data_IF_544632597693
#
_entry.id   IF_544632597693
#
_cell.length_a   1.000
_cell.length_b   1.000
_cell.length_c   1.000
_cell.angle_alpha   90.00
_cell.angle_beta   90.00
_cell.angle_gamma   90.00
#
_symmetry.space_group_name_H-M   'P 1'
#
loop_
_entity.id
_entity.type
_entity.pdbx_description
1 polymer ?
#
# COMPACT_ATOMS: atom_id res chain seq x y z
N UNK A 1 -6.82 -8.98 -20.08
CA UNK A 1 -6.20 -9.39 -21.25
C UNK A 1 -6.64 -9.48 -22.63
N UNK A 2 -7.73 -10.25 -22.34
CA UNK A 2 -7.90 -10.75 -23.86
C UNK A 2 -8.53 -9.21 -24.95
N UNK A 3 -9.59 -8.70 -24.16
CA UNK A 3 -9.89 -7.33 -25.03
C UNK A 3 -8.44 -6.45 -25.02
N UNK A 4 -7.68 -6.03 -24.17
CA UNK A 4 -6.24 -5.69 -25.12
C UNK A 4 -5.80 -5.83 -25.73
N UNK A 5 -5.79 -7.38 -25.54
CA UNK A 5 -5.02 -7.85 -26.89
C UNK A 5 -5.58 -7.71 -28.06
N UNK A 6 -6.72 -7.68 -28.39
CA UNK A 6 -7.76 -7.53 -29.35
C UNK A 6 -7.80 -6.26 -29.87
N UNK A 7 -7.98 -5.14 -28.83
CA UNK A 7 -7.82 -3.57 -29.07
C UNK A 7 -5.96 -3.71 -29.82
N UNK A 8 -5.14 -4.33 -29.17
CA UNK A 8 -4.00 -4.13 -29.80
C UNK A 8 -3.26 -4.75 -31.88
N UNK A 9 -4.62 -5.21 -31.58
CA UNK A 9 -4.22 -6.40 -32.96
C UNK A 9 -3.22 -7.70 -32.42
N UNK A 10 -3.12 -7.96 -31.53
CA UNK A 10 -1.43 -8.53 -31.37
C UNK A 10 -2.41 -10.45 -31.64
N UNK A 11 -1.35 -11.15 -32.07
CA UNK A 11 -1.22 -12.23 -32.18
C UNK A 11 -1.85 -13.02 -31.55
N UNK A 12 -3.32 -14.21 -31.61
CA UNK A 12 -3.86 -14.32 -30.14
C UNK A 12 -2.56 -15.78 -29.46
N UNK A 13 -1.67 -16.09 -30.01
CA UNK A 13 -0.65 -16.36 -29.34
C UNK A 13 -0.09 -16.25 -28.25
N UNK A 14 -0.45 -14.70 -27.98
CA UNK A 14 0.51 -14.02 -26.76
C UNK A 14 -0.55 -14.00 -25.60
N UNK A 15 -1.89 -14.93 -25.56
CA UNK A 15 -2.75 -14.29 -24.60
C UNK A 15 -2.50 -14.65 -23.41
N UNK A 16 -1.49 -15.82 -23.47
CA UNK A 16 -1.52 -16.74 -22.01
C UNK A 16 -0.05 -16.07 -21.48
N UNK A 17 0.63 -14.95 -22.43
CA UNK A 17 2.03 -14.35 -21.85
C UNK A 17 1.54 -13.16 -21.35
N UNK A 18 0.72 -12.65 -21.74
CA UNK A 18 -0.26 -11.06 -21.84
C UNK A 18 -1.02 -11.74 -20.13
N UNK A 19 -1.61 -12.82 -19.72
CA UNK A 19 -2.59 -12.87 -18.73
C UNK A 19 -0.77 -13.46 -17.45
N UNK A 20 -0.05 -14.41 -17.65
CA UNK A 20 0.56 -13.89 -16.88
C UNK A 20 1.13 -12.25 -16.23
N UNK A 21 1.29 -11.47 -17.08
CA UNK A 21 2.11 -10.25 -16.96
C UNK A 21 0.81 -10.23 -16.29
N UNK A 22 0.05 -9.88 -16.54
CA UNK A 22 -1.36 -9.20 -15.55
C UNK A 22 -1.13 -9.66 -15.04
N UNK A 23 -1.33 -10.92 -14.07
CA UNK A 23 -1.18 -11.49 -12.65
C UNK A 23 -0.37 -10.36 -12.24
N UNK A 24 0.60 -10.30 -12.62
CA UNK A 24 2.34 -9.74 -12.36
C UNK A 24 2.18 -8.42 -11.88
N UNK A 25 1.72 -7.87 -12.67
CA UNK A 25 1.17 -6.37 -12.43
C UNK A 25 0.12 -6.16 -11.40
N UNK A 26 -0.94 -6.33 -11.59
CA UNK A 26 -1.96 -6.60 -10.38
C UNK A 26 -1.65 -6.79 -9.02
N UNK A 27 -0.29 -7.84 -9.03
CA UNK A 27 0.37 -7.78 -7.50
C UNK A 27 1.57 -7.25 -7.66
N UNK A 28 1.85 -6.13 -8.50
CA UNK A 28 3.24 -5.04 -8.29
C UNK A 28 4.22 -5.91 -8.30
N UNK A 29 4.24 -7.45 -8.87
CA UNK A 29 5.54 -8.43 -9.07
C UNK A 29 6.17 -7.66 -10.61
N UNK A 30 7.57 -7.67 -10.87
CA UNK A 30 8.32 -7.64 -11.83
C UNK A 30 7.76 -8.08 -13.08
N UNK A 31 7.60 -7.05 -14.40
CA UNK A 31 7.56 -7.42 -15.64
C UNK A 31 8.92 -7.68 -16.30
N UNK A 32 9.36 -8.51 -17.04
CA UNK A 32 10.51 -7.99 -18.36
C UNK A 32 10.32 -8.41 -19.52
N UNK A 33 10.93 -7.63 -20.66
CA UNK A 33 10.81 -7.94 -21.83
C UNK A 33 11.73 -7.03 -22.98
N UNK A 34 12.68 -7.96 -23.64
CA UNK A 34 13.48 -7.64 -24.65
C UNK A 34 14.28 -6.32 -23.71
N UNK A 35 14.86 -7.53 -23.06
CA UNK A 35 16.26 -6.69 -21.78
C UNK A 35 15.60 -5.19 -21.05
N UNK A 36 14.13 -5.21 -20.97
CA UNK A 36 13.52 -4.32 -20.40
C UNK A 36 13.05 -4.42 -19.00
N UNK A 37 13.75 -4.25 -17.99
CA UNK A 37 13.21 -4.53 -16.56
C UNK A 37 12.04 -3.46 -15.90
N UNK A 38 11.00 -3.57 -15.91
CA UNK A 38 9.64 -3.10 -15.07
C UNK A 38 9.71 -3.32 -14.07
N UNK A 39 9.59 -2.92 -12.71
CA UNK A 39 9.02 -3.09 -11.10
C UNK A 39 8.61 -2.04 -10.98
N UNK A 40 8.52 -0.63 -10.91
CA UNK A 40 8.09 0.83 -11.21
C UNK A 40 6.00 -0.02 -11.72
N UNK A 41 5.61 -0.09 -11.08
CA UNK A 41 4.21 -0.71 -11.71
C UNK A 41 2.86 0.21 -11.22
N UNK A 42 1.99 0.08 -12.17
CA UNK A 42 0.75 0.77 -11.65
C UNK A 42 0.24 0.59 -10.27
N UNK A 43 -0.12 1.29 -9.27
CA UNK A 43 -0.24 0.66 -7.86
C UNK A 43 -2.05 0.49 -7.70
N UNK A 44 -3.12 1.04 -9.12
CA UNK A 44 -4.41 1.07 -8.46
C UNK A 44 -5.09 -0.13 -8.90
N UNK A 45 -4.52 -0.86 -9.54
CA UNK A 45 -4.74 -1.90 -10.19
C UNK A 45 -4.49 -3.61 -8.21
N UNK A 46 -3.44 -3.25 -8.39
CA UNK A 46 -3.00 -3.52 -6.84
C UNK A 46 -3.84 -3.22 -5.77
N UNK A 47 -4.33 -2.15 -5.43
CA UNK A 47 -5.11 -1.69 -4.12
C UNK A 47 -6.14 -2.11 -4.86
N UNK A 48 -7.25 -1.97 -5.97
CA UNK A 48 -8.06 -2.92 -5.82
C UNK A 48 -8.32 -4.26 -5.18
N UNK A 49 -6.88 -4.80 -6.12
CA UNK A 49 -6.82 -6.55 -5.45
C UNK A 49 -6.92 -6.50 -4.21
N UNK A 50 -6.33 -5.31 -3.56
CA UNK A 50 -5.68 -5.72 -2.28
C UNK A 50 -7.04 -5.47 -1.44
N UNK A 51 -8.23 -4.15 -1.87
CA UNK A 51 -9.57 -4.00 -1.40
C UNK A 51 -10.45 -4.66 -1.23
N UNK A 52 -9.99 -5.87 -2.08
CA UNK A 52 -11.37 -7.24 -2.38
C UNK A 52 -10.60 -8.17 -1.39
N UNK A 53 -9.71 -8.22 -1.22
CA UNK A 53 -8.61 -9.36 -0.24
C UNK A 53 -9.51 -9.25 1.02
N UNK A 54 -8.89 -7.72 1.63
CA UNK A 54 -9.70 -7.23 2.67
C UNK A 54 -10.96 -6.92 3.26
N UNK A 55 -11.93 -7.30 2.37
CA UNK A 55 -13.31 -7.10 2.22
C UNK A 55 -14.18 -8.47 2.13
N UNK A 56 -12.77 -9.49 1.57
CA UNK A 56 -13.56 -10.90 1.67
C UNK A 56 -12.56 -11.31 3.07
N UNK A 57 -11.80 -10.99 3.43
CA UNK A 57 -10.90 -10.68 4.92
C UNK A 57 -11.65 -10.81 6.51
N UNK A 58 -12.77 -9.28 5.99
CA UNK A 58 -13.57 -9.23 6.79
C UNK A 58 -14.94 -9.55 6.53
N UNK A 59 -15.31 -10.18 6.16
CA UNK A 59 -16.08 -11.08 5.71
C UNK A 59 -15.97 -11.90 6.36
N UNK A 60 -15.25 -12.97 6.42
CA UNK A 60 -14.64 -13.82 6.83
C UNK A 60 -14.50 -14.15 8.47
N UNK A 61 -14.07 -12.82 9.26
CA UNK A 61 -13.71 -12.68 10.16
C UNK A 61 -15.24 -12.24 11.23
N UNK A 62 -15.68 -12.04 10.28
CA UNK A 62 -17.26 -11.39 10.49
C UNK A 62 -17.81 -11.84 12.21
N UNK A 63 -18.05 -12.89 12.04
CA UNK A 63 -18.40 -13.96 13.42
C UNK A 63 -17.53 -14.54 14.05
N UNK A 64 -17.86 -15.25 14.78
CA UNK A 64 -16.77 -15.93 15.89
C UNK A 64 -15.36 -16.98 15.11
N UNK A 65 -14.63 -16.46 15.41
CA UNK A 65 -13.38 -17.53 14.66
C UNK A 65 -12.41 -17.94 15.14
N UNK A 66 -12.40 -19.20 15.18
CA UNK A 66 -11.09 -19.86 15.77
C UNK A 66 -9.39 -18.83 15.13
N UNK A 67 -8.22 -19.75 16.29
CA UNK A 67 -7.01 -19.35 15.59
C UNK A 67 -7.08 -20.60 14.50
N UNK A 68 -7.13 -21.50 14.51
CA UNK A 68 -7.03 -22.20 13.64
C UNK A 68 -8.01 -22.06 12.26
N UNK A 69 -8.93 -21.38 12.50
CA UNK A 69 -9.45 -20.80 10.69
C UNK A 69 -9.21 -19.46 10.43
N UNK A 70 -8.29 -18.49 11.42
CA UNK A 70 -7.21 -17.54 10.98
C UNK A 70 -6.12 -18.04 10.46
N UNK A 71 -5.48 -19.45 10.84
CA UNK A 71 -4.46 -20.19 10.43
C UNK A 71 -5.04 -20.31 9.11
N UNK A 72 -5.99 -20.98 8.85
CA UNK A 72 -6.37 -21.67 7.74
C UNK A 72 -6.65 -20.43 6.68
N UNK A 73 -7.40 -19.07 6.87
CA UNK A 73 -7.54 -17.95 6.65
C UNK A 73 -5.98 -17.59 5.78
N UNK A 74 -5.48 -18.00 6.65
CA UNK A 74 -3.59 -17.01 6.04
C UNK A 74 -3.01 -17.54 5.20
N UNK A 75 -3.02 -19.13 5.59
CA UNK A 75 -2.39 -19.94 4.30
C UNK A 75 -3.49 -19.72 3.06
N UNK A 76 -4.57 -19.35 3.25
CA UNK A 76 -5.37 -19.00 1.73
C UNK A 76 -5.04 -18.26 1.16
N UNK A 77 -4.82 -16.66 1.78
CA UNK A 77 -4.53 -15.49 1.38
C UNK A 77 -3.25 -15.27 0.76
N UNK A 78 -2.36 -16.04 1.83
CA UNK A 78 -1.12 -16.20 1.02
C UNK A 78 -0.65 -17.29 -0.02
N UNK A 79 -1.57 -18.46 0.34
CA UNK A 79 -0.68 -19.72 -0.30
C UNK A 79 -1.15 -20.24 -2.15
N UNK A 80 -2.28 -19.02 -2.13
CA UNK A 80 -3.19 -19.11 -3.27
C UNK A 80 -2.66 -17.95 -4.28
N UNK A 81 -2.51 -16.35 -3.59
CA UNK A 81 -1.79 -15.77 -4.89
C UNK A 81 -0.01 -16.08 -5.16
N UNK A 82 0.55 -16.63 -4.28
CA UNK A 82 2.00 -17.45 -4.06
C UNK A 82 1.90 -18.91 -5.31
N UNK A 83 0.65 -19.51 -5.46
CA UNK A 83 0.78 -20.57 -6.39
C UNK A 83 0.24 -20.00 -7.73
N UNK A 84 -0.47 -19.06 -7.48
CA UNK A 84 -0.44 -17.87 -9.05
C UNK A 84 0.35 -17.50 -9.41
N UNK A 85 1.46 -16.60 -8.37
CA UNK A 85 2.66 -16.35 -9.18
C UNK A 85 3.94 -17.05 -9.43
N UNK A 86 3.63 -18.13 -8.92
CA UNK A 86 4.83 -19.47 -9.25
C UNK A 86 4.11 -19.94 -11.05
N UNK A 87 2.93 -20.22 -11.07
CA UNK A 87 2.23 -20.82 -12.06
C UNK A 87 2.89 -19.65 -13.45
N UNK A 88 2.45 -17.94 -12.81
CA UNK A 88 2.69 -17.17 -14.23
C UNK A 88 4.08 -16.83 -14.38
N UNK A 89 4.82 -16.93 -13.43
CA UNK A 89 6.36 -17.33 -13.66
C UNK A 89 7.43 -18.37 -13.86
N UNK A 90 5.85 -19.51 -13.98
CA UNK A 90 6.68 -20.80 -15.27
C UNK A 90 6.06 -20.60 -16.35
N UNK A 91 4.85 -20.04 -16.96
CA UNK A 91 4.69 -19.37 -18.00
C UNK A 91 5.53 -18.32 -18.89
N UNK A 92 6.25 -17.31 -17.93
CA UNK A 92 6.52 -16.39 -18.35
C UNK A 92 7.94 -17.17 -18.99
N UNK A 93 8.66 -18.24 -18.11
CA UNK A 93 10.01 -18.77 -18.86
C UNK A 93 9.84 -19.95 -19.70
N UNK A 94 8.39 -20.35 -19.79
CA UNK A 94 8.49 -21.29 -20.84
C UNK A 94 8.02 -20.39 -22.29
N UNK A 95 7.66 -18.88 -22.29
CA UNK A 95 7.27 -18.10 -23.27
C UNK A 95 8.61 -16.97 -23.64
N UNK A 96 9.57 -17.54 -22.83
CA UNK A 96 10.83 -17.08 -23.21
C UNK A 96 11.81 -17.83 -23.79
N UNK A 97 11.29 -18.86 -24.51
CA UNK A 97 12.06 -19.46 -25.22
C UNK A 97 11.81 -19.77 -26.58
N UNK A 98 10.41 -18.98 -26.66
CA UNK A 98 9.82 -18.12 -28.43
C UNK A 98 9.68 -17.12 -28.42
N UNK A 99 9.64 -15.99 -27.07
CA UNK A 99 9.28 -14.88 -27.34
C UNK A 99 10.48 -14.09 -26.96
N UNK A 100 10.27 -12.96 -27.09
CA UNK A 100 11.67 -11.62 -26.50
C UNK A 100 10.99 -11.48 -25.00
N UNK A 101 10.73 -12.58 -24.28
CA UNK A 101 10.27 -12.14 -22.99
C UNK A 101 11.06 -13.05 -21.91
N UNK A 102 11.34 -12.37 -20.79
CA UNK A 102 12.21 -12.94 -20.14
C UNK A 102 11.58 -12.93 -18.25
N UNK A 103 11.66 -14.30 -18.02
CA UNK A 103 10.84 -14.29 -15.93
C UNK A 103 11.46 -13.26 -15.25
N UNK A 104 10.79 -12.77 -14.69
CA UNK A 104 11.42 -12.02 -13.26
C UNK A 104 12.24 -12.37 -12.41
N UNK A 105 12.52 -12.11 -11.45
CA UNK A 105 13.28 -11.53 -9.98
C UNK A 105 12.32 -12.77 -9.72
N UNK A 106 12.18 -13.78 -9.01
CA UNK A 106 11.26 -14.68 -8.15
C UNK A 106 11.15 -14.47 -7.00
N UNK A 107 12.42 -14.46 -6.52
CA UNK A 107 12.01 -13.76 -4.45
C UNK A 107 11.54 -12.36 -4.75
N UNK A 108 11.87 -11.56 -5.63
CA UNK A 108 11.09 -9.63 -5.79
C UNK A 108 9.94 -9.80 -5.86
N UNK A 109 9.31 -11.03 -6.67
CA UNK A 109 7.86 -11.12 -7.36
C UNK A 109 7.14 -11.65 -5.94
N UNK A 110 7.93 -12.62 -5.63
CA UNK A 110 7.32 -13.73 -4.60
C UNK A 110 7.06 -12.00 -3.30
N UNK A 111 7.99 -11.80 -2.85
CA UNK A 111 7.98 -10.43 -1.48
C UNK A 111 6.93 -10.01 -1.57
N UNK A 112 6.95 -9.22 -3.20
CA UNK A 112 5.86 -8.11 -3.16
C UNK A 112 4.50 -8.71 -3.32
N UNK A 113 3.57 -10.22 -3.56
CA UNK A 113 2.57 -10.96 -3.42
C UNK A 113 2.49 -10.64 -2.08
N UNK A 114 3.62 -11.30 -1.26
CA UNK A 114 3.04 -11.77 0.22
C UNK A 114 3.33 -10.15 1.03
N UNK A 115 3.87 -9.15 0.96
CA UNK A 115 3.26 -7.64 1.58
C UNK A 115 2.13 -7.48 0.88
N UNK A 116 1.60 -7.53 -0.20
CA UNK A 116 0.72 -7.11 -0.76
C UNK A 116 -0.52 -7.63 -0.23
N UNK A 117 -0.60 -8.88 0.31
CA UNK A 117 -1.79 -9.55 0.51
C UNK A 117 -1.65 -9.86 2.26
N UNK A 118 -0.37 -9.65 2.94
CA UNK A 118 -0.28 -9.41 4.66
C UNK A 118 -1.39 -7.90 4.48
N UNK A 119 -0.49 -7.00 4.06
CA UNK A 119 -1.07 -5.85 4.28
C UNK A 119 -2.68 -5.78 4.11
N UNK A 120 -3.10 -6.16 2.86
CA UNK A 120 -4.91 -6.49 2.74
C UNK A 120 -5.15 -7.27 3.86
N UNK A 121 -4.65 -8.65 4.29
CA UNK A 121 -5.04 -9.35 5.62
C UNK A 121 -4.80 -8.27 6.78
N UNK A 122 -4.10 -7.64 7.34
CA UNK A 122 -3.52 -7.21 8.16
C UNK A 122 -5.24 -6.16 8.03
N UNK A 123 -5.51 -5.38 7.41
CA UNK A 123 -6.65 -4.37 7.11
C UNK A 123 -8.00 -4.48 6.60
N UNK A 124 -8.04 -6.00 6.90
CA UNK A 124 -9.15 -6.80 6.77
C UNK A 124 -9.86 -7.33 7.80
N UNK A 125 -8.71 -7.67 8.67
CA UNK A 125 -8.99 -8.32 10.22
C UNK A 125 -9.54 -7.63 10.99
N UNK A 126 -9.40 -6.04 11.01
CA UNK A 126 -10.06 -5.11 11.91
C UNK A 126 -9.64 -5.37 13.00
N UNK A 127 -10.50 -3.93 13.64
CA UNK A 127 -9.42 -3.54 15.14
C UNK A 127 -10.14 -4.29 16.02
N UNK A 128 -11.22 -4.67 15.85
CA UNK A 128 -11.88 -5.53 17.02
C UNK A 128 -11.44 -7.02 17.06
N UNK A 129 -10.63 -7.82 15.92
CA UNK A 129 -10.12 -8.56 15.99
C UNK A 129 -8.50 -8.99 16.85
N UNK A 130 -8.04 -7.59 16.02
CA UNK A 130 -6.17 -7.24 15.99
C UNK A 130 -6.51 -7.11 18.04
N UNK A 131 -7.35 -6.47 18.78
CA UNK A 131 -7.48 -6.41 19.80
C UNK A 131 -7.77 -7.75 20.65
N UNK A 132 -8.53 -8.64 20.34
CA UNK A 132 -8.85 -9.81 20.92
C UNK A 132 -7.53 -10.78 20.65
N UNK A 133 -6.86 -10.83 19.61
CA UNK A 133 -5.68 -11.22 19.45
C UNK A 133 -4.34 -10.92 20.36
N UNK A 134 -4.42 -9.14 20.73
CA UNK A 134 -3.36 -8.53 21.53
C UNK A 134 -4.00 -9.30 22.83
N UNK A 135 -4.87 -9.40 23.12
CA UNK A 135 -5.60 -9.51 24.51
C UNK A 135 -5.22 -11.11 24.83
N UNK A 136 -5.33 -11.83 23.59
CA UNK A 136 -4.65 -13.42 23.84
C UNK A 136 -2.88 -13.94 24.18
N UNK A 137 -2.30 -12.85 23.38
CA UNK A 137 -1.09 -13.44 23.34
C UNK A 137 -0.57 -12.32 24.16
N UNK A 138 -1.44 -11.89 25.29
CA UNK A 138 -0.89 -10.89 26.62
C UNK A 138 0.33 -9.62 26.08
N UNK A 139 -0.25 -9.14 24.84
CA UNK A 139 0.27 -8.07 23.82
C UNK A 139 -0.82 -6.92 24.33
N UNK A 140 -0.11 -5.58 25.13
CA UNK A 140 -0.72 -4.27 25.71
C UNK A 140 -1.49 -3.81 24.56
N UNK A 141 -2.64 -3.21 24.87
CA UNK A 141 -4.36 -3.21 23.76
C UNK A 141 -3.34 -1.38 22.95
N UNK A 142 -2.74 -1.09 23.56
CA UNK A 142 -1.49 0.59 23.13
C UNK A 142 -1.12 0.15 21.96
N UNK A 143 -0.58 -1.12 21.78
CA UNK A 143 -0.18 -1.34 20.42
C UNK A 143 -1.15 -1.29 18.84
N UNK A 144 -2.49 -1.93 19.11
CA UNK A 144 -3.40 -2.04 18.66
C UNK A 144 -4.07 -0.47 18.21
N UNK A 145 -3.87 0.67 19.37
CA UNK A 145 -4.43 1.89 19.45
C UNK A 145 -3.69 3.07 19.21
N UNK A 146 -1.99 2.67 19.42
CA UNK A 146 -1.41 3.50 18.58
C UNK A 146 -0.95 3.28 16.97
N UNK A 147 -1.17 1.90 16.66
CA UNK A 147 -1.09 1.54 15.25
C UNK A 147 -2.20 2.47 14.42
N UNK A 148 -3.09 2.56 15.11
CA UNK A 148 -4.23 3.57 14.38
C UNK A 148 -4.18 4.74 14.56
N UNK A 149 -3.56 5.60 15.37
CA UNK A 149 -3.39 6.85 15.15
C UNK A 149 -2.10 6.67 14.34
N UNK A 150 -1.13 6.15 13.78
CA UNK A 150 0.04 5.77 12.75
C UNK A 150 -1.46 5.99 11.87
N UNK A 151 -2.04 5.09 11.13
CA UNK A 151 -2.69 4.88 10.12
C UNK A 151 -3.63 6.48 9.99
N UNK A 152 -3.94 6.74 10.76
CA UNK A 152 -4.61 8.08 10.68
C UNK A 152 -3.87 9.05 10.19
N UNK A 153 -2.60 9.35 10.77
CA UNK A 153 -1.67 10.08 10.55
C UNK A 153 -1.37 10.21 9.30
N UNK A 154 -0.91 9.02 8.72
CA UNK A 154 -0.69 8.44 7.16
C UNK A 154 -1.53 9.14 6.20
N UNK A 155 -3.11 8.68 6.56
CA UNK A 155 -4.72 8.60 5.83
C UNK A 155 -4.58 10.32 5.87
N UNK A 156 -4.13 11.55 6.24
CA UNK A 156 -4.60 12.48 6.23
C UNK A 156 -2.81 13.16 5.81
N UNK A 157 -2.06 12.51 5.57
CA UNK A 157 -0.95 13.49 4.89
C UNK A 157 -1.04 12.51 3.80
N UNK A 158 -1.65 11.39 3.03
CA UNK A 158 -2.49 11.21 1.87
C UNK A 158 -2.93 12.03 1.52
N UNK A 159 -4.18 12.53 1.77
CA UNK A 159 -4.96 13.54 1.44
C UNK A 159 -3.99 14.93 1.07
N UNK A 160 -3.86 15.28 2.10
CA UNK A 160 -2.81 16.55 2.24
C UNK A 160 -2.03 16.43 0.77
N UNK A 161 -1.25 15.39 0.26
CA UNK A 161 -0.25 15.15 -0.67
C UNK A 161 -1.44 14.73 -1.82
N UNK A 162 -2.59 14.86 -1.95
CA UNK A 162 -3.53 14.41 -3.01
C UNK A 162 -3.92 15.63 -3.35
N UNK A 163 -4.02 16.56 -2.39
CA UNK A 163 -4.57 18.25 -2.80
C UNK A 163 -3.38 18.43 -3.62
N UNK A 164 -1.90 18.72 -3.05
CA UNK A 164 -0.74 19.83 -3.49
C UNK A 164 -0.76 19.00 -4.64
N UNK A 165 -0.76 17.58 -5.05
CA UNK A 165 -0.44 16.90 -6.03
C UNK A 165 -1.72 17.36 -7.26
N UNK A 166 -2.75 17.31 -7.19
CA UNK A 166 -3.78 17.80 -7.87
C UNK A 166 -3.83 19.62 -8.15
N UNK A 167 -3.36 20.61 -7.07
CA UNK A 167 -3.39 21.67 -7.79
C UNK A 167 -1.46 21.71 -8.26
N UNK A 168 -0.86 21.09 -8.67
CA UNK A 168 0.34 21.31 -9.15
C UNK A 168 0.21 20.99 -10.03
N UNK A 169 -0.76 19.40 -10.41
CA UNK A 169 -0.45 19.28 -11.57
C UNK A 169 -1.74 19.50 -13.12
N UNK A 170 -2.80 20.27 -11.97
CA UNK A 170 -3.49 21.44 -12.69
C UNK A 170 -2.69 22.86 -12.98
N UNK A 171 -2.29 23.41 -12.11
CA UNK A 171 -1.69 24.76 -12.84
C UNK A 171 -0.38 23.98 -14.01
N UNK A 172 0.26 22.89 -13.97
CA UNK A 172 0.70 22.66 -15.19
C UNK A 172 0.25 21.89 -16.12
N UNK A 173 -1.43 22.16 -16.38
CA UNK A 173 -2.07 21.25 -17.36
C UNK A 173 -1.73 21.88 -18.60
N UNK A 174 -1.13 23.18 -18.98
CA UNK A 174 -0.76 23.81 -20.33
C UNK A 174 0.33 22.79 -21.04
N UNK A 175 1.33 22.76 -20.15
CA UNK A 175 2.79 22.10 -20.25
C UNK A 175 2.60 20.96 -20.75
N UNK A 176 1.62 20.12 -20.32
CA UNK A 176 1.11 18.27 -20.33
C UNK A 176 0.51 18.74 -21.80
N UNK A 177 0.08 20.00 -22.46
CA UNK A 177 -0.51 19.38 -24.10
C UNK A 177 0.92 19.75 -24.79
N UNK A 178 1.44 20.75 -24.12
CA UNK A 178 2.84 20.95 -25.39
C UNK A 178 3.90 19.83 -25.09
N UNK A 179 4.19 19.05 -23.91
CA UNK A 179 4.66 17.58 -23.73
C UNK A 179 3.57 16.54 -25.10
N UNK A 180 2.54 16.47 -25.43
CA UNK A 180 1.62 16.01 -25.71
C UNK A 180 1.63 15.97 -27.49
N UNK A 181 1.73 17.39 -28.00
CA UNK A 181 1.72 17.88 -29.62
C UNK A 181 3.53 17.99 -29.84
N UNK A 182 4.36 17.02 -28.92
CA UNK A 182 5.80 16.28 -29.59
C UNK A 182 6.14 15.04 -30.19
N UNK A 183 4.27 14.75 -29.81
CA UNK A 183 4.63 12.98 -29.66
C UNK A 183 3.22 12.85 -31.45
N UNK A 184 3.30 13.70 -32.37
CA UNK A 184 2.22 13.51 -33.34
C UNK A 184 2.01 12.24 -34.48
N UNK A 185 2.97 11.07 -33.87
CA UNK A 185 2.55 9.90 -34.48
C UNK A 185 1.75 9.18 -33.36
N UNK A 186 1.18 9.71 -32.04
CA UNK A 186 0.57 8.68 -31.04
C UNK A 186 -1.25 9.18 -31.31
N UNK A 187 -2.09 8.43 -31.88
CA UNK A 187 -3.11 8.45 -32.23
C UNK A 187 -3.90 8.98 -31.16
N UNK A 188 -5.58 9.37 -31.30
CA UNK A 188 -6.23 9.79 -30.36
C UNK A 188 -6.58 8.35 -29.21
N UNK A 189 -6.32 7.40 -29.57
CA UNK A 189 -6.69 5.71 -28.99
C UNK A 189 -5.40 5.96 -28.10
N UNK A 190 -4.01 6.41 -28.51
CA UNK A 190 -2.77 6.04 -28.12
C UNK A 190 -2.80 6.98 -26.48
N UNK A 191 -3.61 8.28 -26.93
CA UNK A 191 -3.64 9.21 -26.06
C UNK A 191 -4.58 8.77 -25.16
N UNK A 192 -5.85 8.31 -25.32
CA UNK A 192 -6.62 7.90 -24.31
C UNK A 192 -5.94 6.64 -23.25
N UNK A 193 -5.04 5.86 -24.00
CA UNK A 193 -4.63 4.29 -23.38
C UNK A 193 -3.59 5.50 -22.02
N UNK A 194 -2.88 6.60 -22.59
CA UNK A 194 -1.53 7.06 -21.90
C UNK A 194 -2.25 7.93 -20.32
N UNK A 195 -3.81 8.61 -20.65
CA UNK A 195 -4.33 9.48 -19.35
C UNK A 195 -4.81 8.22 -18.44
N UNK A 196 -5.09 7.10 -19.71
CA UNK A 196 -5.85 5.72 -18.49
C UNK A 196 -4.61 4.78 -17.47
N UNK A 197 -3.33 4.79 -18.61
CA UNK A 197 -2.37 4.77 -17.59
C UNK A 197 -2.16 5.21 -16.56
N UNK A 198 -1.63 6.69 -16.66
CA UNK A 198 -1.54 7.99 -15.92
C UNK A 198 -2.54 7.60 -15.13
N UNK A 199 -3.96 7.37 -14.93
CA UNK A 199 -5.31 7.38 -13.57
C UNK A 199 -4.86 5.79 -13.02
N UNK A 200 -4.15 5.11 -13.81
CA UNK A 200 -3.66 3.42 -12.96
C UNK A 200 -1.99 3.62 -12.07
N UNK A 201 -1.43 5.20 -12.44
CA UNK A 201 -0.45 5.13 -11.50
C UNK A 201 -0.47 6.40 -10.48
N UNK A 202 -1.82 6.95 -10.01
CA UNK A 202 -2.15 8.15 -9.21
C UNK A 202 -1.87 7.44 -7.65
N UNK A 203 -2.08 6.20 -7.49
CA UNK A 203 -1.63 6.06 -6.01
C UNK A 203 -0.65 6.25 -5.98
N UNK A 204 0.37 5.87 -6.87
CA UNK A 204 1.93 6.17 -6.65
C UNK A 204 2.18 7.54 -6.90
N UNK A 205 2.08 8.13 -7.64
CA UNK A 205 2.22 9.91 -7.52
C UNK A 205 1.98 10.24 -6.04
N UNK A 206 0.59 9.60 -5.40
CA UNK A 206 -0.19 10.36 -4.06
C UNK A 206 1.02 9.91 -2.77
N UNK A 207 1.70 8.68 -2.99
CA UNK A 207 2.64 8.42 -2.14
C UNK A 207 3.97 9.01 -2.55
N UNK A 208 4.29 9.36 -3.30
CA UNK A 208 5.78 10.15 -3.98
C UNK A 208 5.47 11.60 -3.77
N UNK A 209 4.07 11.95 -3.55
CA UNK A 209 4.15 13.17 -3.12
C UNK A 209 3.93 13.55 -1.44
N UNK A 210 3.65 12.23 -0.64
CA UNK A 210 3.39 12.06 0.86
C UNK A 210 4.94 12.01 1.05
N UNK A 211 5.94 11.21 0.45
CA UNK A 211 6.92 11.65 0.56
C UNK A 211 8.27 12.68 0.74
N UNK A 212 7.53 13.28 -0.16
CA UNK A 212 8.19 14.81 -0.77
C UNK A 212 7.58 15.80 -0.03
N UNK A 213 6.41 15.58 0.48
CA UNK A 213 5.72 16.56 1.79
C UNK A 213 5.97 16.13 2.85
N UNK A 214 6.85 14.95 3.32
CA UNK A 214 7.23 14.83 4.89
C UNK A 214 8.77 15.57 4.83
N UNK A 215 9.16 16.07 3.83
CA UNK A 215 10.59 16.44 3.09
C UNK A 215 11.77 15.43 2.80
N UNK A 216 11.37 14.37 2.24
CA UNK A 216 12.09 13.31 1.44
C UNK A 216 12.10 13.52 0.12
N UNK A 217 12.75 12.70 -0.65
CA UNK A 217 12.93 13.34 -2.04
C UNK A 217 12.29 11.95 -2.85
N UNK A 218 11.88 12.51 -4.54
CA UNK A 218 11.08 11.08 -5.40
C UNK A 218 12.04 11.58 -6.62
N UNK A 219 12.56 9.89 -6.81
CA UNK A 219 13.57 10.19 -8.11
C UNK A 219 13.13 9.34 -9.21
N UNK A 220 13.50 9.76 -10.54
CA UNK A 220 13.29 9.13 -11.90
C UNK A 220 14.66 9.18 -12.25
N UNK A 221 15.43 7.51 -12.13
CA UNK A 221 17.09 7.48 -12.49
C UNK A 221 18.04 8.27 -11.41
N UNK A 222 18.58 9.48 -12.38
CA UNK A 222 19.38 10.48 -11.76
C UNK A 222 18.56 11.63 -11.97
N UNK A 223 17.66 11.85 -11.85
CA UNK A 223 16.66 12.93 -11.55
C UNK A 223 16.11 12.91 -9.92
N UNK A 224 15.82 13.82 -9.61
CA UNK A 224 14.99 13.90 -8.28
C UNK A 224 14.57 15.44 -7.78
N UNK A 225 13.74 15.33 -7.23
CA UNK A 225 12.53 16.34 -6.67
C UNK A 225 12.37 15.94 -5.08
N UNK A 226 12.40 17.14 -4.84
CA UNK A 226 12.49 17.65 -3.21
C UNK A 226 11.61 18.43 -3.01
N UNK A 227 11.11 18.95 -1.90
CA UNK A 227 10.85 20.82 -1.13
C UNK A 227 12.08 21.68 -1.38
N UNK A 228 13.23 21.11 -1.35
CA UNK A 228 14.50 21.96 -1.72
C UNK A 228 14.86 22.43 -2.87
N UNK A 229 14.78 21.17 -3.66
CA UNK A 229 15.47 21.34 -5.52
C UNK A 229 14.60 20.43 -5.96
N UNK A 230 14.63 20.69 -7.58
CA UNK A 230 14.24 19.97 -8.61
C UNK A 230 15.43 19.80 -9.38
N UNK A 231 15.54 18.31 -9.74
CA UNK A 231 16.82 18.43 -10.64
C UNK A 231 16.15 17.41 -11.37
N UNK A 232 15.39 17.40 -12.59
CA UNK A 232 15.00 16.98 -14.11
C UNK A 232 15.36 16.44 -15.27
N UNK A 233 15.32 15.43 -15.61
CA UNK A 233 15.87 14.58 -16.33
C UNK A 233 14.79 14.22 -17.11
N UNK A 234 14.74 13.86 -18.44
CA UNK A 234 13.64 13.41 -19.56
C UNK A 234 12.91 12.88 -18.94
N UNK A 235 11.68 13.00 -18.88
CA UNK A 235 10.31 12.25 -18.38
C UNK A 235 10.04 11.52 -19.13
N UNK A 236 9.14 10.01 -18.89
CA UNK A 236 8.31 9.29 -19.43
C UNK A 236 7.09 10.17 -20.08
N UNK A 237 6.72 9.78 -21.30
CA UNK A 237 5.36 11.00 -21.91
C UNK A 237 4.43 10.47 -21.00
N UNK A 238 3.65 10.19 -20.13
CA UNK A 238 2.50 10.20 -19.66
C UNK A 238 2.39 11.49 -18.83
N UNK A 239 0.89 12.09 -18.98
CA UNK A 239 0.31 12.67 -18.31
C UNK A 239 0.31 13.28 -16.76
N UNK A 240 0.83 12.34 -15.88
CA UNK A 240 0.60 12.26 -14.90
C UNK A 240 2.24 12.59 -14.49
N UNK A 241 3.05 12.91 -15.23
CA UNK A 241 4.33 13.13 -15.08
C UNK A 241 4.24 14.88 -15.03
N UNK A 242 3.42 15.84 -15.55
CA UNK A 242 2.87 16.79 -15.54
C UNK A 242 2.61 17.40 -14.15
N UNK A 243 2.73 16.30 -12.90
CA UNK A 243 2.63 16.72 -11.60
C UNK A 243 3.74 16.62 -10.85
N UNK A 244 5.14 16.77 -11.91
CA UNK A 244 6.57 17.01 -11.32
C UNK A 244 6.91 18.26 -11.68
N UNK A 245 7.05 19.63 -10.54
CA UNK A 245 7.41 21.08 -11.01
C UNK A 245 8.91 20.43 -11.51
N UNK A 246 9.33 21.65 -12.73
CA UNK A 246 10.18 22.19 -13.37
C UNK A 246 10.86 22.50 -11.97
N UNK A 247 10.98 23.40 -11.71
CA UNK A 247 11.72 24.21 -10.92
C UNK A 247 10.97 24.23 -9.11
N UNK A 248 11.39 24.23 -8.41
CA UNK A 248 11.17 24.58 -7.09
C UNK A 248 10.92 26.38 -6.49
N UNK A 249 9.66 26.55 -5.97
CA UNK A 249 9.97 28.05 -6.11
C UNK A 249 10.00 28.01 -4.30
N UNK A 250 10.50 29.43 -3.29
CA UNK A 250 11.18 28.40 -2.18
C UNK A 250 10.70 28.95 -1.16
N UNK A 251 8.95 29.18 -1.47
CA UNK A 251 7.79 29.20 -0.60
C UNK A 251 7.83 27.75 -0.25
N UNK A 252 8.13 26.68 -1.41
CA UNK A 252 7.63 25.57 -0.94
C UNK A 252 7.78 24.39 0.06
N UNK A 253 8.68 24.88 0.64
CA UNK A 253 9.31 24.69 1.71
C UNK A 253 8.38 24.92 3.28
N UNK A 254 7.23 25.88 3.42
CA UNK A 254 6.05 26.13 3.73
C UNK A 254 5.21 24.67 3.93
N UNK A 255 5.05 23.88 2.49
CA UNK A 255 4.31 22.19 2.57
C UNK A 255 4.83 21.29 3.70
N UNK A 256 5.88 21.67 4.08
CA UNK A 256 5.84 20.89 5.75
C UNK A 256 5.01 21.12 6.79
N UNK A 257 3.93 22.15 6.30
CA UNK A 257 3.11 22.65 7.08
C UNK A 257 2.01 21.35 7.91
N UNK A 258 2.24 21.04 6.07
CA UNK A 258 0.81 19.64 5.51
C UNK A 258 1.27 18.41 7.03
N UNK A 259 2.70 17.56 6.66
CA UNK A 259 2.53 16.57 7.68
C UNK A 259 2.59 17.01 9.23
N UNK A 260 2.73 18.33 9.78
CA UNK A 260 2.69 18.92 10.61
C UNK A 260 1.19 18.89 11.16
N UNK A 261 0.30 19.32 9.89
CA UNK A 261 -1.34 19.49 10.73
C UNK A 261 -1.90 17.65 10.40
N UNK A 262 -1.64 16.88 9.74
CA UNK A 262 -1.39 15.14 9.60
C UNK A 262 -1.23 15.29 10.75
N UNK A 263 -0.41 15.06 11.74
CA UNK A 263 0.37 14.57 13.05
C UNK A 263 -0.95 15.36 14.12
N UNK A 264 -1.43 16.36 14.29
CA UNK A 264 -2.09 17.46 14.67
C UNK A 264 -3.07 16.72 14.73
N UNK A 265 -4.08 16.73 13.56
CA UNK A 265 -5.62 15.97 13.38
C UNK A 265 -5.29 15.09 13.81
N UNK A 266 -4.32 13.25 14.14
CA UNK A 266 -4.61 12.63 14.23
C UNK A 266 -4.20 11.98 15.41
N UNK A 267 -3.69 13.03 16.39
CA UNK A 267 -4.18 13.31 17.87
C UNK A 267 -4.85 13.75 18.44
N UNK A 268 -6.20 14.45 17.43
CA UNK A 268 -6.74 15.37 17.57
C UNK A 268 -8.36 14.58 18.83
N UNK A 269 -8.47 15.17 19.74
CA UNK A 269 -9.18 14.66 20.88
C UNK A 269 -8.57 13.68 21.40
N UNK A 270 -7.53 13.63 20.95
CA UNK A 270 -6.82 12.13 21.97
C UNK A 270 -5.93 12.75 23.00
N UNK A 271 -5.64 12.29 24.18
CA UNK A 271 -4.66 12.16 25.43
C UNK A 271 -3.50 11.12 25.47
N UNK A 272 -2.99 11.16 24.06
CA UNK A 272 -1.82 9.83 24.22
C UNK A 272 -0.91 10.03 25.19
N UNK A 273 -0.39 8.97 25.51
CA UNK A 273 0.36 9.13 26.62
C UNK A 273 2.04 8.59 25.61
N UNK A 274 2.82 9.02 26.66
CA UNK A 274 4.12 8.99 25.51
C UNK A 274 4.38 7.71 25.07
N UNK A 275 4.16 6.50 25.80
CA UNK A 275 4.25 5.44 24.92
C UNK A 275 3.95 5.07 23.48
N UNK A 276 2.43 5.59 23.94
CA UNK A 276 1.58 5.49 22.30
C UNK A 276 2.06 6.54 21.21
N UNK A 277 2.60 7.31 21.93
CA UNK A 277 2.64 8.40 20.68
C UNK A 277 4.63 7.20 20.24
N UNK A 278 5.37 6.23 21.28
CA UNK A 278 6.56 6.31 20.58
C UNK A 278 5.97 4.66 19.59
N UNK A 279 4.91 4.17 19.76
CA UNK A 279 4.74 3.03 19.05
C UNK A 279 4.00 3.70 17.69
N UNK A 280 3.67 4.37 17.73
CA UNK A 280 2.66 5.06 17.01
C UNK A 280 3.58 5.60 15.82
N UNK A 281 5.15 6.44 16.50
CA UNK A 281 6.28 6.65 15.43
C UNK A 281 6.60 5.37 14.59
N UNK A 282 7.01 4.27 15.27
CA UNK A 282 7.53 2.90 15.03
C UNK A 282 6.88 2.55 13.83
N UNK A 283 5.13 2.47 14.34
CA UNK A 283 4.18 1.80 13.19
C UNK A 283 4.03 2.88 12.16
N UNK A 284 4.33 4.19 12.15
CA UNK A 284 3.90 5.57 10.96
C UNK A 284 5.78 4.69 10.14
N UNK A 285 6.56 4.50 10.89
CA UNK A 285 7.80 4.67 9.92
C UNK A 285 7.58 2.90 9.35
N UNK A 286 6.80 2.15 9.56
CA UNK A 286 7.00 0.39 9.14
C UNK A 286 5.68 0.82 7.96
N UNK A 287 4.71 1.37 8.26
CA UNK A 287 3.59 1.65 7.40
C UNK A 287 4.07 2.42 6.08
N UNK A 288 4.59 3.57 6.58
CA UNK A 288 5.09 4.31 5.17
C UNK A 288 6.23 3.53 4.11
N UNK A 289 7.38 2.64 5.53
CA UNK A 289 8.46 1.98 4.33
C UNK A 289 7.79 1.22 3.25
N UNK A 290 6.43 0.23 3.76
CA UNK A 290 5.84 -0.53 2.90
C UNK A 290 5.27 -0.04 1.77
N UNK A 291 4.50 1.21 2.03
CA UNK A 291 3.73 1.89 0.64
C UNK A 291 5.26 2.32 0.02
N UNK A 292 5.86 3.22 0.56
CA UNK A 292 6.70 2.95 -0.53
C UNK A 292 7.73 2.22 -1.49
N UNK A 293 7.79 0.97 -1.01
CA UNK A 293 8.26 0.04 -0.99
C UNK A 293 7.49 -0.69 -2.18
N UNK A 294 6.16 -0.80 -1.93
CA UNK A 294 5.48 -1.47 -3.04
C UNK A 294 5.11 -0.55 -4.58
N UNK A 295 5.17 1.03 -4.10
CA UNK A 295 4.96 1.75 -5.40
C UNK A 295 6.54 2.34 -5.83
N UNK A 296 7.88 1.62 -5.23
CA UNK A 296 9.18 2.16 -5.95
C UNK A 296 9.54 0.80 -6.70
N UNK A 297 9.70 1.09 -7.83
CA UNK A 297 10.90 0.25 -8.70
C UNK A 297 11.87 0.74 -9.99
N UNK A 298 11.75 -0.29 -10.95
CA UNK A 298 12.96 0.32 -12.02
C UNK A 298 12.25 0.75 -13.49
N UNK A 299 11.83 1.59 -13.91
CA UNK A 299 11.35 1.98 -15.04
C UNK A 299 11.67 1.92 -16.06
N UNK A 300 12.07 0.92 -16.34
CA UNK A 300 12.68 0.64 -18.21
C UNK A 300 14.16 1.35 -18.21
N UNK A 301 14.04 1.72 -19.00
CA UNK A 301 15.70 2.83 -19.37
C UNK A 301 15.63 4.06 -18.39
N UNK A 302 14.93 4.29 -17.76
CA UNK A 302 14.64 5.77 -16.69
C UNK A 302 14.98 5.28 -15.60
N UNK A 303 15.27 3.78 -15.60
CA UNK A 303 16.24 3.30 -14.21
C UNK A 303 15.08 3.38 -12.96
N UNK A 304 15.84 3.65 -11.87
CA UNK A 304 15.25 2.86 -10.10
C UNK A 304 14.25 4.52 -10.17
N UNK A 305 12.97 4.44 -9.95
CA UNK A 305 11.78 5.20 -10.03
C UNK A 305 11.00 5.21 -8.44
N UNK A 306 10.58 6.06 -8.19
CA UNK A 306 9.62 6.42 -6.71
C UNK A 306 10.38 7.19 -5.36
N UNK A 307 9.82 7.01 -4.94
CA UNK A 307 10.31 7.61 -3.15
C UNK A 307 11.42 7.00 -2.58
N UNK A 308 11.96 7.61 -1.97
CA UNK A 308 13.54 7.66 -0.79
C UNK A 308 12.57 6.36 0.25
N UNK A 309 12.70 5.14 0.25
CA UNK A 309 12.38 4.37 1.16
C UNK A 309 12.55 4.82 2.68
N UNK A 310 13.91 5.11 3.08
CA UNK A 310 14.31 5.11 4.16
C UNK A 310 14.34 6.59 5.00
N UNK A 311 14.26 7.44 3.91
CA UNK A 311 14.27 8.55 4.09
C UNK A 311 12.76 9.42 4.53
N UNK A 312 12.05 8.81 3.54
CA UNK A 312 10.57 8.92 3.75
C UNK A 312 9.70 8.43 5.41
N UNK A 313 10.38 6.90 5.03
CA UNK A 313 10.11 6.41 6.30
C UNK A 313 10.36 7.24 7.64
N UNK A 314 11.35 7.02 7.94
CA UNK A 314 12.27 7.86 8.70
C UNK A 314 11.88 9.53 9.30
N UNK A 315 11.33 10.36 8.07
CA UNK A 315 10.80 11.96 8.23
C UNK A 315 9.11 11.27 8.63
N UNK A 316 8.27 10.54 8.24
CA UNK A 316 7.51 10.41 9.09
C UNK A 316 7.12 9.96 9.72
N UNK A 317 8.07 9.31 10.54
CA UNK A 317 8.35 9.06 12.24
C UNK A 317 8.63 9.95 12.76
N UNK A 318 9.70 10.86 12.08
CA UNK A 318 10.46 11.87 12.39
C UNK A 318 9.09 13.12 13.01
N UNK A 319 8.34 13.52 12.05
CA UNK A 319 7.11 14.22 12.33
C UNK A 319 6.34 13.61 13.54
N UNK A 320 5.65 12.45 12.93
CA UNK A 320 4.94 11.97 14.23
C UNK A 320 5.47 12.07 15.56
N UNK A 321 6.71 11.52 16.05
CA UNK A 321 7.48 11.80 17.04
C UNK A 321 7.27 13.26 17.46
N UNK A 322 7.82 14.07 16.69
CA UNK A 322 7.88 15.31 17.07
C UNK A 322 6.80 16.14 17.56
N UNK A 323 5.92 15.87 17.05
CA UNK A 323 4.58 16.61 16.82
C UNK A 323 3.27 15.82 18.59
N UNK A 324 4.24 14.86 18.09
CA UNK A 324 2.99 13.53 19.08
C UNK A 324 3.80 13.91 20.61
N UNK A 325 5.24 13.70 20.62
CA UNK A 325 5.95 14.49 21.86
C UNK A 325 5.45 15.59 22.27
N UNK A 326 5.27 16.46 21.80
CA UNK A 326 4.81 18.49 22.17
C UNK A 326 4.01 18.43 22.54
N UNK A 327 2.39 17.81 22.03
CA UNK A 327 0.54 17.27 22.05
C UNK A 327 0.54 16.20 23.47
N UNK A 328 1.42 15.47 23.49
CA UNK A 328 1.58 14.49 25.30
C UNK A 328 2.25 15.25 25.95
N UNK A 329 3.35 16.01 26.13
CA UNK A 329 4.09 17.01 26.96
C UNK A 329 2.99 17.99 27.26
N UNK A 330 2.16 18.98 26.57
CA UNK A 330 1.08 19.67 26.59
C UNK A 330 0.25 19.18 27.49
N UNK A 331 -0.53 18.05 27.18
CA UNK A 331 -1.76 18.01 27.93
C UNK A 331 -1.27 16.85 29.24
N UNK A 332 0.33 16.61 29.35
CA UNK A 332 0.69 16.26 30.79
C UNK A 332 0.98 17.67 31.80
N UNK A 333 1.53 18.59 31.10
CA UNK A 333 1.55 19.70 31.48
C UNK A 333 0.07 20.73 32.43
N UNK A 334 -0.43 20.26 31.22
CA UNK A 334 -2.16 21.06 32.02
C UNK A 334 -2.61 20.09 33.01
N UNK A 335 -2.68 18.71 33.44
CA UNK A 335 -2.79 17.85 33.95
C UNK A 335 -1.73 18.15 35.53
N UNK A 336 -0.60 18.03 35.33
CA UNK A 336 0.05 18.63 36.24
C UNK A 336 -0.31 20.50 36.88
N UNK A 337 -0.65 21.24 36.20
CA UNK A 337 -0.71 22.36 36.85
C UNK A 337 -2.44 22.32 37.32
N UNK A 338 -3.41 21.47 36.87
CA UNK A 338 -4.32 21.34 37.74
C UNK A 338 -4.76 20.77 38.85
N UNK A 339 -3.55 19.27 38.64
CA UNK A 339 -3.44 18.69 40.16
C UNK A 339 -2.96 19.66 41.16
N UNK A 340 -1.95 20.53 40.78
CA UNK A 340 -1.64 21.28 41.96
C UNK A 340 -2.72 22.61 41.97
N UNK A 341 -3.25 23.21 40.97
CA UNK A 341 -4.40 24.38 41.51
C UNK A 341 -5.40 23.40 42.91
N UNK A 342 -5.48 22.46 42.40
CA UNK A 342 -6.66 21.52 43.39
C UNK A 342 -6.03 21.23 44.69
N UNK A 343 -4.61 21.01 44.93
CA UNK A 343 -3.73 20.81 46.08
C UNK A 343 -3.68 22.35 46.98
N UNK A 344 -3.55 23.23 46.19
CA UNK A 344 -3.41 24.74 46.88
C UNK A 344 -5.18 25.02 47.22
N UNK A 345 -6.02 24.69 46.45
CA UNK A 345 -7.39 25.11 46.93
C UNK A 345 -7.61 23.99 48.33
N UNK A 346 -7.13 23.23 48.33
CA UNK A 346 -7.39 22.26 49.60
C UNK A 346 -6.97 22.42 50.92
N UNK A 347 -5.26 23.26 50.66
CA UNK A 347 -5.09 23.84 52.00
C UNK A 347 -5.18 24.92 52.71
N UNK A 348 -6.29 25.66 51.83
CA UNK A 348 -6.86 27.09 51.87
C UNK A 348 -7.92 26.77 52.46
N UNK A 349 -8.32 25.33 52.29
CA UNK A 349 -9.71 25.55 52.85
C UNK A 349 -9.59 24.54 53.95
N UNK A 350 -8.62 23.87 54.99
CA UNK A 350 -8.35 23.24 56.01
C UNK A 350 -8.33 23.98 57.12
N UNK A 351 -7.62 25.07 57.19
CA UNK A 351 -7.68 26.18 58.42
C UNK A 351 -8.82 26.90 58.82
N UNK A 352 -10.04 26.52 58.11
CA UNK A 352 -11.30 28.07 58.40
C UNK A 352 -12.30 26.88 59.59
N UNK A 353 -11.89 25.80 59.62
CA UNK A 353 -12.52 25.01 60.12
C UNK A 353 -12.22 24.21 60.97
N UNK A 354 -11.45 24.75 62.23
CA UNK A 354 -10.71 24.09 63.56
C UNK A 354 -12.32 24.63 64.30
N UNK A 355 -13.09 23.97 65.11
CA UNK A 355 -13.56 24.63 65.82
C UNK A 355 -13.34 24.45 67.24
N UNK A 356 -12.80 25.98 67.72
CA UNK A 356 -12.90 26.44 69.00
C UNK A 356 -13.07 25.20 70.43
N UNK A 357 -12.42 24.85 70.97
CA UNK A 357 -13.32 23.95 72.11
C UNK A 357 -13.58 24.93 73.06
N UNK A 358 -14.84 25.43 73.41
CA UNK A 358 -15.38 25.97 74.53
C UNK A 358 -15.29 25.51 75.80
N UNK A 359 -14.70 25.37 77.00
CA UNK A 359 -14.65 25.13 78.16
C UNK A 359 -15.55 25.45 78.73
N UNK A 360 -16.54 24.58 79.23
CA UNK A 360 -17.15 24.19 80.26
C UNK A 360 -18.59 23.46 79.76
N UNK A 361 -18.73 22.32 80.33
CA UNK A 361 -20.09 22.12 81.44
C UNK A 361 -20.11 20.39 81.66
N UNK A 362 -19.70 20.33 82.52
CA UNK A 362 -19.64 18.89 83.37
C UNK A 362 -21.25 18.71 83.43
N UNK A 363 -21.49 17.12 83.64
CA UNK A 363 -22.49 16.53 84.21
C UNK A 363 -23.57 16.23 84.16
N UNK A 364 -23.83 14.93 83.81
CA UNK A 364 -25.35 14.07 84.35
C UNK A 364 -25.93 13.55 83.57
N UNK A 365 -25.95 12.17 83.55
CA UNK A 365 -26.74 11.02 83.87
C UNK A 365 -28.10 11.13 82.67
N UNK A 366 -27.93 9.40 82.79
CA UNK A 366 -28.98 8.45 82.30
C UNK A 366 -30.01 8.16 81.71
N UNK A 367 -29.94 7.37 81.15
CA UNK A 367 -31.02 5.97 80.79
C UNK A 367 -32.13 6.35 79.75
N UNK A 368 -32.44 5.83 78.79
CA UNK A 368 -33.84 5.17 78.38
C UNK A 368 -33.78 5.38 77.25
N UNK A 369 -34.07 3.90 76.80
CA UNK A 369 -35.32 3.57 75.83
C UNK A 369 -35.57 3.73 74.80
N UNK A 370 -35.18 3.12 73.60
CA UNK A 370 -36.26 2.29 73.06
C UNK A 370 -36.84 3.23 71.49
N UNK A 371 -36.79 2.96 70.31
CA UNK A 371 -38.37 2.82 69.48
C UNK A 371 -37.65 3.58 68.08
N UNK A 372 -37.51 2.75 67.03
CA UNK A 372 -38.39 2.68 65.53
C UNK A 372 -38.00 3.99 64.96
N UNK A 373 -37.32 3.56 63.70
CA UNK A 373 -38.45 4.09 62.18
C UNK A 373 -38.39 5.30 61.89
N UNK A 374 -37.45 5.61 60.90
CA UNK A 374 -38.40 5.87 59.76
C UNK A 374 -37.13 6.17 58.52
N UNK A 375 -37.44 5.28 57.68
CA UNK A 375 -36.54 4.94 56.10
C UNK A 375 -36.49 7.02 55.43
N UNK A 376 -35.31 7.21 55.04
CA UNK A 376 -35.72 8.30 53.89
C UNK A 376 -34.40 7.84 52.93
N UNK A 377 -34.88 7.28 51.72
CA UNK A 377 -33.84 6.36 51.11
C UNK A 377 -33.10 7.68 50.16
N UNK A 378 -31.69 7.60 50.13
CA UNK A 378 -31.22 8.48 49.21
C UNK A 378 -31.24 7.89 48.10
N UNK A 379 -31.34 8.92 46.69
CA UNK A 379 -31.04 8.19 45.11
C UNK A 379 -30.62 7.50 44.93
N UNK A 380 -30.06 6.35 44.60
CA UNK A 380 -29.22 5.48 44.10
C UNK A 380 -28.70 6.35 42.81
N UNK A 381 -27.64 6.81 42.68
CA UNK A 381 -27.44 7.14 40.73
C UNK A 381 -26.49 5.72 40.29
N UNK A 382 -27.34 5.35 39.28
CA UNK A 382 -27.95 4.57 38.15
C UNK A 382 -26.48 4.75 37.88
N UNK A 383 -25.50 3.28 37.97
CA UNK A 383 -24.23 3.73 36.59
C UNK A 383 -24.36 3.56 35.43
N UNK A 384 -24.33 4.54 34.67
CA UNK A 384 -24.42 4.90 32.85
C UNK A 384 -23.22 3.59 32.89
N UNK A 385 -24.68 2.81 32.39
CA UNK A 385 -23.92 1.06 31.50
C UNK A 385 -23.55 1.59 30.03
N UNK A 386 -22.36 1.76 30.25
CA UNK A 386 -22.22 1.75 28.65
C UNK A 386 -22.56 0.20 27.48
N UNK A 387 -22.69 0.61 26.34
CA UNK A 387 -23.54 0.38 25.39
C UNK A 387 -22.32 -1.40 25.51
N UNK A 388 -22.98 -2.23 26.00
CA UNK A 388 -22.37 -3.61 25.90
C UNK A 388 -21.60 -3.79 24.41
N UNK A 389 -20.19 -3.63 24.91
CA UNK A 389 -19.50 -4.42 24.06
C UNK A 389 -19.42 -5.88 23.89
N UNK A 390 -20.02 -6.74 23.08
CA UNK A 390 -20.31 -7.89 22.32
C UNK A 390 -18.62 -8.15 22.10
N UNK A 391 -18.22 -8.72 23.11
CA UNK A 391 -16.79 -9.29 22.64
C UNK A 391 -16.79 -10.75 22.36
N UNK A 392 -16.03 -10.32 20.76
CA UNK A 392 -15.70 -11.98 20.18
C UNK A 392 -14.91 -12.91 21.02
N UNK A 393 -15.80 -13.78 21.29
CA UNK A 393 -15.36 -14.61 22.50
C UNK A 393 -14.95 -15.72 21.09
N UNK A 394 -13.48 -15.92 21.29
CA UNK A 394 -12.56 -16.91 21.01
C UNK A 394 -12.86 -17.68 21.90
N UNK A 395 -13.56 -19.05 20.92
CA UNK A 395 -13.94 -20.61 21.63
C UNK A 395 -12.98 -21.42 21.76
N UNK A 396 -12.64 -21.76 22.40
CA UNK A 396 -11.62 -22.76 22.84
C UNK A 396 -12.26 -24.14 22.33
N UNK A 397 -11.28 -25.00 20.94
CA UNK A 397 -12.21 -26.06 20.41
C UNK A 397 -11.44 -27.14 21.70
N UNK A 398 -12.12 -27.79 22.61
CA UNK A 398 -11.38 -29.02 23.22
C UNK A 398 -12.14 -30.07 22.17
N UNK A 399 -10.81 -30.78 22.08
CA UNK A 399 -10.58 -31.80 21.15
C UNK A 399 -11.12 -33.25 22.20
N UNK A 400 -12.41 -33.20 22.24
CA UNK A 400 -13.03 -34.70 22.65
C UNK A 400 -12.32 -35.60 21.19
N UNK A 401 -11.71 -36.17 21.67
CA UNK A 401 -11.67 -38.06 21.19
C UNK A 401 -12.81 -38.53 21.29
N UNK A 402 -13.74 -39.01 20.52
CA UNK A 402 -14.94 -39.94 20.73
C UNK A 402 -14.51 -40.97 19.91
N UNK A 403 -14.05 -42.10 20.50
CA UNK A 403 -13.54 -43.57 19.50
C UNK A 403 -14.85 -44.29 19.58
N UNK A 404 -15.55 -43.77 18.63
CA UNK A 404 -16.65 -45.12 18.11
C UNK A 404 -16.73 -45.62 17.27
N UNK A 405 -16.06 -46.68 16.60
CA UNK A 405 -16.29 -47.35 15.41
C UNK A 405 -17.77 -47.86 15.36
N UNK A 406 -18.50 -47.93 13.88
CA UNK A 406 -19.46 -48.61 13.63
C UNK A 406 -19.63 -48.88 12.46
N UNK A 407 -19.00 -50.14 11.79
CA UNK A 407 -19.27 -50.73 10.55
C UNK A 407 -20.82 -50.83 10.32
N UNK A 408 -21.05 -50.59 8.92
CA UNK A 408 -22.53 -51.12 8.55
C UNK A 408 -22.22 -51.57 6.73
N UNK A 409 -21.74 -52.17 6.19
CA UNK A 409 -22.11 -52.76 5.02
C UNK A 409 -23.23 -52.33 4.13
N UNK A 410 -22.69 -52.37 2.48
CA UNK A 410 -23.55 -52.71 1.32
C UNK A 410 -25.10 -52.34 1.24
N UNK A 411 -24.68 -51.85 -0.25
CA UNK A 411 -25.27 -52.61 -1.14
C UNK A 411 -25.04 -51.58 -2.42
N UNK A 412 -24.64 -52.41 -3.84
CA UNK A 412 -25.03 -52.94 -4.70
C UNK A 412 -25.45 -51.85 -5.81
N UNK A 413 -24.80 -52.08 -6.99
CA UNK A 413 -25.36 -51.88 -8.14
C UNK A 413 -26.40 -52.28 -8.98
N UNK A 414 -26.85 -51.98 -9.99
CA UNK A 414 -26.50 -52.35 -11.16
C UNK A 414 -26.22 -51.12 -12.62
N UNK A 415 -25.47 -51.80 -13.48
CA UNK A 415 -24.91 -51.30 -14.67
C UNK A 415 -26.18 -51.40 -15.49
N UNK A 416 -26.44 -50.55 -17.10
CA UNK A 416 -27.27 -50.68 -17.91
C UNK A 416 -26.96 -49.15 -18.94
N UNK A 417 -26.03 -49.40 -20.04
CA UNK A 417 -25.78 -50.37 -21.22
C UNK A 417 -25.54 -49.00 -22.36
N UNK A 418 -23.99 -49.42 -22.99
CA UNK A 418 -24.11 -48.63 -24.45
C UNK A 418 -24.54 -49.26 -24.95
N UNK A 419 -25.18 -48.37 -26.40
CA UNK A 419 -23.88 -49.21 -27.35
C UNK A 419 -23.12 -47.97 -28.59
N UNK A 420 -22.10 -48.85 -29.36
CA UNK A 420 -21.00 -48.14 -30.60
C UNK A 420 -21.92 -47.89 -31.73
N UNK A 421 -21.28 -46.90 -32.20
CA UNK A 421 -21.19 -47.18 -33.75
C UNK A 421 -20.45 -46.48 -34.44
N UNK A 422 -19.07 -46.98 -35.12
CA UNK A 422 -18.38 -46.82 -35.52
C UNK A 422 -18.73 -47.51 -37.29
N UNK A 423 -18.69 -47.32 -38.56
CA UNK A 423 -17.38 -46.22 -39.33
C UNK A 423 -18.36 -46.11 -40.45
N UNK A 424 -17.68 -45.13 -41.34
CA UNK A 424 -17.30 -45.35 -42.84
C UNK A 424 -16.22 -44.64 -43.31
N UNK A 425 -15.54 -44.83 -44.65
CA UNK A 425 -14.69 -44.42 -44.87
C UNK A 425 -15.07 -43.85 -46.36
N UNK A 426 -14.59 -42.72 -46.95
CA UNK A 426 -14.36 -42.71 -48.21
C UNK A 426 -13.55 -41.50 -48.74
N UNK A 427 -12.12 -41.59 -48.88
CA UNK A 427 -11.40 -41.43 -50.53
C UNK A 427 -12.12 -40.25 -51.43
N UNK A 428 -11.12 -39.87 -51.48
CA UNK A 428 -10.69 -39.19 -53.10
C UNK A 428 -9.85 -37.78 -53.03
N UNK A 429 -8.47 -37.77 -53.03
CA UNK A 429 -7.35 -37.53 -54.73
C UNK A 429 -8.37 -36.29 -55.11
N UNK A 430 -7.11 -35.70 -54.97
CA UNK A 430 -7.27 -34.30 -56.01
C UNK A 430 -5.76 -33.49 -56.09
N UNK A 431 -4.67 -34.14 -57.13
CA UNK A 431 -3.60 -32.61 -57.30
C UNK A 431 -3.87 -31.95 -57.86
N UNK A 432 -2.95 -30.61 -57.29
CA UNK A 432 -2.52 -29.82 -58.72
C UNK A 432 -1.62 -29.23 -57.80
N UNK A 433 -0.45 -28.83 -57.97
CA UNK A 433 0.60 -28.15 -58.51
C UNK A 433 0.83 -27.15 -59.00
N UNK A 434 1.17 -25.91 -58.21
CA UNK A 434 1.39 -24.55 -58.77
C UNK A 434 2.49 -23.94 -57.75
N UNK A 435 3.90 -23.82 -58.54
CA UNK A 435 4.73 -23.15 -57.82
C UNK A 435 4.85 -21.63 -57.38
N UNK A 436 4.69 -21.05 -56.02
CA UNK A 436 5.31 -19.71 -56.15
C UNK A 436 6.85 -19.60 -55.67
N UNK A 437 7.56 -18.78 -56.35
CA UNK A 437 9.12 -18.44 -56.06
C UNK A 437 9.38 -17.98 -54.59
N UNK A 438 10.21 -18.51 -53.53
CA UNK A 438 10.68 -17.70 -52.36
C UNK A 438 11.22 -16.48 -52.67
N UNK A 439 11.01 -15.20 -52.13
CA UNK A 439 11.95 -14.17 -51.97
C UNK A 439 12.28 -14.33 -50.90
N UNK A 440 13.93 -14.21 -51.03
CA UNK A 440 14.93 -14.31 -49.86
C UNK A 440 15.28 -12.92 -49.21
N UNK A 441 14.68 -12.58 -48.28
CA UNK A 441 15.25 -11.13 -47.83
C UNK A 441 16.12 -10.82 -46.95
N UNK A 442 16.97 -9.73 -47.47
CA UNK A 442 18.62 -10.46 -46.80
C UNK A 442 18.37 -9.23 -45.20
N UNK A 443 19.25 -9.78 -44.38
CA UNK A 443 18.78 -8.77 -43.29
C UNK A 443 19.52 -7.59 -43.39
N UNK A 444 18.91 -6.47 -42.74
CA UNK A 444 19.27 -4.80 -42.91
C UNK A 444 20.59 -4.28 -41.96
N UNK A 445 21.70 -5.05 -41.70
CA UNK A 445 22.79 -5.42 -41.05
C UNK A 445 24.14 -4.89 -41.72
N UNK A 446 23.82 -4.82 -42.87
CA UNK A 446 25.18 -4.43 -43.99
C UNK A 446 25.00 -3.10 -44.63
N UNK A 447 24.08 -2.13 -44.22
CA UNK A 447 23.43 -1.00 -44.84
C UNK A 447 24.17 -0.04 -44.20
N UNK A 448 24.40 -0.37 -42.78
CA UNK A 448 24.95 1.05 -41.59
C UNK A 448 26.81 1.17 -41.81
N UNK A 449 27.03 -0.04 -42.17
CA UNK A 449 28.89 0.20 -42.41
C UNK A 449 29.20 0.74 -43.27
N UNK A 450 28.90 0.72 -44.77
CA UNK A 450 29.02 1.75 -45.36
C UNK A 450 29.06 3.17 -45.98
N UNK A 451 28.05 3.88 -45.07
CA UNK A 451 28.02 5.10 -44.42
C UNK A 451 28.60 5.72 -43.67
N UNK A 452 29.38 5.03 -43.00
CA UNK A 452 30.43 5.22 -41.81
C UNK A 452 32.30 5.34 -42.36
N UNK A 453 32.32 5.14 -43.37
CA UNK A 453 33.65 5.12 -44.10
C UNK A 453 34.16 6.22 -44.98
N UNK A 454 32.78 7.29 -45.20
CA UNK A 454 32.87 7.97 -46.19
C UNK A 454 32.98 9.08 -45.79
N UNK A 455 32.61 9.57 -44.69
CA UNK A 455 32.92 10.58 -43.39
C UNK A 455 34.11 11.23 -43.12
N UNK A 456 34.81 9.47 -42.95
CA UNK A 456 35.92 9.84 -41.99
C UNK A 456 37.05 9.80 -43.27
N UNK A 457 36.90 10.04 -44.36
CA UNK A 457 37.63 10.03 -45.61
C UNK A 457 37.82 11.50 -46.23
N UNK A 458 36.87 12.33 -46.00
CA UNK A 458 36.89 14.01 -46.59
C UNK A 458 37.20 14.79 -45.86
N UNK A 459 37.36 14.34 -44.21
CA UNK A 459 37.68 15.20 -42.86
C UNK A 459 39.78 15.35 -43.09
N UNK A 460 40.42 14.75 -44.18
CA UNK A 460 41.71 14.28 -43.37
C UNK A 460 42.63 15.52 -44.84
N UNK A 461 41.92 15.97 -45.76
CA UNK A 461 42.58 16.78 -46.97
C UNK A 461 42.37 18.59 -46.83
N UNK A 462 41.85 18.69 -45.94
CA UNK A 462 42.06 20.61 -46.20
C UNK A 462 42.76 21.10 -44.18
N UNK A 463 43.98 20.82 -44.42
CA UNK A 463 44.76 21.62 -43.74
C UNK A 463 45.90 22.25 -44.39
N UNK A 464 46.09 23.67 -44.47
CA UNK A 464 46.87 24.54 -45.12
C UNK A 464 47.77 25.05 -44.10
N UNK A 465 49.08 24.42 -44.41
CA UNK A 465 50.28 24.58 -43.96
C UNK A 465 50.24 26.05 -43.34
N UNK A 466 50.59 26.57 -42.78
CA UNK A 466 51.24 27.99 -41.87
C UNK A 466 52.61 27.99 -41.47
N UNK A 467 53.63 28.31 -42.79
CA UNK A 467 54.96 28.38 -42.60
C UNK A 467 55.85 29.43 -41.39
N UNK A 468 56.42 29.13 -40.45
CA UNK A 468 57.52 30.14 -39.98
C UNK A 468 57.97 31.23 -40.40
N UNK A 469 57.63 32.54 -39.52
CA UNK A 469 58.69 33.87 -39.55
C UNK A 469 58.00 34.35 -38.28
N UNK A 470 58.96 34.84 -37.75
CA UNK A 470 59.04 35.98 -36.40
C UNK A 470 59.45 35.60 -35.24
#
# INVERSE_FOLDING_TARGET
ALGGLLLAGSPMAWWYTIVAESWMVFNLAPVSAAEVHISFLPALPALILATVVAVRVRSAVKHKVSVKDLLILLACVLGVPVLFTLISWLMLWDAGKVYDVSPPNLAQALLRVIVLHLAAMAAGMGTRLWRALAKRYGLPRLLVDATLIALRYLAYLAIGATVVFAVVFLINVSHQGEMMDEYPTVSGIGVAGLVLLSLLYLPNAIVSAASVLVGSEFSVGEGSVSLFSAHLVPLPPLPITGGIPASMPGWAVALLIVPVAAAVYSLYKKRPSFQEVLVATVASAVIMFIACYLVSGVLGYYGATGPQLWTAAGLAALWMAVVGCAVAAGFAFVAWRTARMTEAGNTTGSEADQPVPDPAASNEDAAGDDVADDAAAEPEREPITDPEIVDAEIVEDEATVDDSAEETENEEAPAEDAPANEPDESDQSGESDEGVQRGVAKPLSQELEAETDEEQNSSIKDSPEEGERG
#
